data_IF_128118612139
#
_entry.id   IF_128118612139
#
_cell.length_a   1.000
_cell.length_b   1.000
_cell.length_c   1.000
_cell.angle_alpha   90.00
_cell.angle_beta   90.00
_cell.angle_gamma   90.00
#
_symmetry.space_group_name_H-M   'P 1'
#
loop_
_entity.id
_entity.type
_entity.pdbx_description
1 polymer ?
#
# COMPACT_ATOMS: atom_id res chain seq x y z
N UNK A 1 12.83 48.98 36.09
CA UNK A 1 12.70 47.82 36.04
C UNK A 1 11.73 47.00 35.70
N UNK A 2 11.65 46.54 34.56
CA UNK A 2 10.33 45.90 34.08
C UNK A 2 11.05 44.30 34.03
N UNK A 3 10.25 43.38 34.20
CA UNK A 3 10.16 42.17 34.44
C UNK A 3 9.87 41.45 33.17
N UNK A 4 10.76 40.83 32.85
CA UNK A 4 9.67 39.89 31.44
C UNK A 4 9.22 38.50 31.87
N UNK A 5 7.98 38.43 31.52
CA UNK A 5 7.43 36.79 31.72
C UNK A 5 7.53 36.37 30.96
N UNK A 6 8.32 34.78 30.79
CA UNK A 6 8.18 34.33 30.03
C UNK A 6 7.13 32.84 30.20
N UNK A 7 6.16 32.47 28.90
CA UNK A 7 5.50 31.65 29.23
C UNK A 7 6.00 30.18 29.47
N UNK A 8 5.92 29.79 30.51
CA UNK A 8 6.55 28.21 30.58
C UNK A 8 5.41 27.17 29.54
N UNK A 9 6.43 26.22 28.49
CA UNK A 9 5.91 25.29 28.04
C UNK A 9 5.55 24.18 28.87
N UNK A 10 4.25 24.04 28.96
CA UNK A 10 3.91 22.55 29.84
C UNK A 10 4.19 21.38 28.40
N UNK A 11 4.95 19.87 28.99
CA UNK A 11 5.25 18.87 28.51
C UNK A 11 3.64 18.04 28.14
N UNK A 12 4.09 17.88 26.42
CA UNK A 12 2.51 17.60 26.59
C UNK A 12 3.05 15.92 26.69
N UNK A 13 1.62 15.16 27.69
CA UNK A 13 1.56 13.75 28.04
C UNK A 13 1.66 12.91 26.70
N UNK A 14 2.42 12.02 26.51
CA UNK A 14 1.98 10.95 25.76
C UNK A 14 1.25 9.84 26.34
N UNK A 15 0.30 9.35 25.28
CA UNK A 15 -0.34 8.49 25.69
C UNK A 15 -0.18 7.42 25.56
N UNK A 16 1.22 7.01 25.63
CA UNK A 16 1.26 5.58 25.37
C UNK A 16 1.31 5.31 26.89
N UNK A 17 -0.37 4.93 27.46
CA UNK A 17 -1.13 3.40 28.64
C UNK A 17 -0.72 2.63 28.52
N UNK A 18 0.08 2.12 28.82
CA UNK A 18 0.59 0.52 29.13
C UNK A 18 -0.49 -0.11 30.10
N UNK A 19 -1.58 -1.18 29.55
CA UNK A 19 -2.24 -1.83 30.49
C UNK A 19 -1.37 -1.99 31.95
N UNK A 20 -2.31 -1.96 32.77
CA UNK A 20 -1.38 -2.31 33.94
C UNK A 20 -1.43 -4.49 34.16
N UNK A 21 -0.66 -4.89 34.15
CA UNK A 21 -0.78 -6.57 34.23
C UNK A 21 -1.94 -6.16 35.27
N UNK A 22 -3.25 -6.91 34.91
CA UNK A 22 -4.24 -8.25 35.69
C UNK A 22 -4.10 -9.12 36.06
N UNK A 23 -3.25 -9.37 37.89
CA UNK A 23 -3.38 -10.58 38.41
C UNK A 23 -4.58 -10.86 38.63
N UNK A 24 -5.66 -11.63 38.13
CA UNK A 24 -6.72 -12.27 38.68
C UNK A 24 -6.22 -13.86 38.64
N UNK A 25 -6.33 -14.45 39.94
CA UNK A 25 -6.01 -15.78 39.74
C UNK A 25 -6.69 -16.87 39.15
N UNK A 26 -5.38 -17.50 38.43
CA UNK A 26 -5.74 -19.06 37.82
C UNK A 26 -4.58 -19.62 37.73
N UNK A 27 -4.86 -20.96 38.84
CA UNK A 27 -3.92 -21.89 39.24
C UNK A 27 -3.34 -22.96 38.06
N UNK A 28 -2.98 -22.33 37.18
CA UNK A 28 -3.01 -23.27 35.67
C UNK A 28 -1.56 -22.76 35.70
N UNK A 29 -0.28 -23.32 35.53
CA UNK A 29 0.97 -22.22 34.82
C UNK A 29 0.99 -22.73 32.80
N UNK A 30 -0.60 -21.60 32.83
CA UNK A 30 -0.36 -21.63 31.61
C UNK A 30 0.21 -20.45 31.00
N UNK A 31 1.44 -21.14 30.67
CA UNK A 31 2.37 -19.94 30.71
C UNK A 31 1.94 -18.92 29.30
N UNK A 32 1.63 -18.10 29.39
CA UNK A 32 0.85 -17.43 28.20
C UNK A 32 2.04 -16.85 27.26
N UNK A 33 2.07 -17.70 26.39
CA UNK A 33 3.58 -17.35 25.60
C UNK A 33 3.66 -16.18 25.14
N UNK A 34 4.69 -15.28 25.66
CA UNK A 34 4.51 -13.89 25.25
C UNK A 34 5.44 -13.68 23.81
N UNK A 35 4.55 -13.53 22.66
CA UNK A 35 4.94 -13.41 21.06
C UNK A 35 6.05 -12.23 21.27
N UNK A 36 7.03 -12.56 21.30
CA UNK A 36 7.78 -11.58 21.50
C UNK A 36 8.67 -11.07 19.90
N UNK A 37 9.38 -9.90 19.16
CA UNK A 37 9.62 -9.74 18.25
C UNK A 37 11.26 -9.22 19.02
N UNK A 38 12.22 -10.28 17.80
CA UNK A 38 13.74 -9.78 17.79
C UNK A 38 13.94 -9.20 16.61
N UNK A 39 14.82 -7.88 16.31
CA UNK A 39 15.64 -7.85 15.06
C UNK A 39 16.47 -8.88 15.39
N UNK A 40 17.32 -8.75 14.01
CA UNK A 40 18.88 -9.69 13.74
C UNK A 40 19.52 -8.60 14.31
N UNK A 41 20.24 -8.40 15.11
CA UNK A 41 21.67 -7.56 15.36
C UNK A 41 22.76 -7.51 14.45
N UNK A 42 23.00 -6.66 13.54
CA UNK A 42 24.24 -6.85 12.34
C UNK A 42 25.28 -7.62 12.62
N UNK A 43 25.14 -8.58 12.42
CA UNK A 43 26.31 -9.33 12.42
C UNK A 43 26.22 -10.45 11.44
N UNK A 44 25.40 -10.27 10.56
CA UNK A 44 25.68 -11.39 9.23
C UNK A 44 25.03 -10.77 8.11
N UNK A 45 25.77 -9.97 7.53
CA UNK A 45 25.30 -9.13 6.26
C UNK A 45 24.18 -9.42 5.43
N UNK A 46 23.23 -9.91 5.69
CA UNK A 46 21.77 -10.08 4.69
C UNK A 46 21.12 -8.68 4.93
N UNK A 47 21.72 -7.54 5.25
CA UNK A 47 20.81 -6.47 4.79
C UNK A 47 21.25 -6.04 3.08
N UNK A 48 19.95 -6.68 2.22
CA UNK A 48 20.44 -6.29 0.97
C UNK A 48 19.70 -4.95 0.36
N UNK A 49 20.23 -4.06 0.71
CA UNK A 49 19.83 -3.05 -0.02
C UNK A 49 20.21 -2.75 -1.56
N UNK A 50 18.86 -2.78 -1.65
CA UNK A 50 18.25 -2.77 -3.33
C UNK A 50 17.57 -0.90 -3.87
N UNK A 51 18.46 -0.23 -4.91
CA UNK A 51 19.18 0.88 -5.22
C UNK A 51 17.53 0.56 -6.05
N UNK A 52 16.49 1.60 -5.61
CA UNK A 52 15.50 2.20 -6.44
C UNK A 52 15.96 2.87 -7.57
N UNK A 53 15.38 2.75 -8.54
CA UNK A 53 15.23 3.71 -9.81
C UNK A 53 14.56 5.29 -9.71
N UNK A 54 15.73 5.84 -9.88
CA UNK A 54 15.58 7.41 -10.00
C UNK A 54 14.54 8.31 -10.90
N UNK A 55 13.10 7.09 -10.36
CA UNK A 55 11.87 7.71 -10.96
C UNK A 55 11.82 8.86 -10.30
N UNK A 56 11.57 10.27 -10.89
CA UNK A 56 10.62 11.17 -10.08
C UNK A 56 9.30 10.99 -9.29
N UNK A 57 9.45 10.47 -8.05
CA UNK A 57 8.04 10.51 -7.44
C UNK A 57 7.59 12.06 -6.62
N UNK A 58 7.83 12.85 -7.08
CA UNK A 58 7.25 13.64 -7.19
C UNK A 58 5.63 13.66 -7.34
N UNK A 59 4.61 13.90 -6.40
CA UNK A 59 3.18 13.68 -6.53
C UNK A 59 2.78 14.66 -7.44
N UNK A 60 2.48 14.29 -8.37
CA UNK A 60 1.40 14.95 -9.64
C UNK A 60 0.59 15.92 -8.97
N UNK A 61 0.80 17.30 -8.76
CA UNK A 61 -0.51 18.42 -8.44
C UNK A 61 -1.64 17.68 -9.09
N UNK A 62 -3.02 17.38 -8.03
CA UNK A 62 -4.21 17.48 -8.89
C UNK A 62 -4.15 18.47 -9.99
N UNK A 63 -5.12 17.57 -11.16
CA UNK A 63 -5.30 18.64 -12.42
C UNK A 63 -6.08 19.72 -11.91
N UNK A 64 -5.17 21.08 -12.49
CA UNK A 64 -6.14 22.10 -11.70
C UNK A 64 -7.62 22.69 -11.81
N UNK A 65 -8.26 23.61 -11.52
CA UNK A 65 -9.95 23.52 -11.71
C UNK A 65 -10.32 23.44 -13.53
N UNK A 66 -10.53 22.54 -13.60
CA UNK A 66 -11.20 21.65 -14.91
C UNK A 66 -12.72 22.51 -14.66
N UNK A 67 -12.79 23.33 -16.03
CA UNK A 67 -14.10 23.59 -16.63
C UNK A 67 -14.76 22.76 -16.50
N UNK A 68 -16.18 23.26 -16.28
CA UNK A 68 -17.65 22.51 -16.40
C UNK A 68 -17.70 21.61 -17.48
N UNK A 69 -17.25 21.78 -18.71
CA UNK A 69 -17.17 21.52 -20.32
C UNK A 69 -16.07 20.28 -19.97
N UNK A 70 -14.80 20.16 -19.73
CA UNK A 70 -14.02 19.58 -19.87
C UNK A 70 -14.79 18.47 -18.78
N UNK A 71 -15.17 18.31 -17.62
CA UNK A 71 -15.64 17.49 -16.60
C UNK A 71 -16.56 16.53 -17.77
N UNK A 72 -17.68 17.37 -18.66
CA UNK A 72 -18.52 16.54 -19.49
C UNK A 72 -17.94 15.85 -20.28
N UNK A 73 -16.59 16.40 -20.93
CA UNK A 73 -16.32 15.45 -21.85
C UNK A 73 -15.26 14.30 -21.07
N UNK A 74 -14.92 14.78 -19.93
CA UNK A 74 -14.03 13.33 -19.47
C UNK A 74 -15.07 12.18 -19.13
N UNK A 75 -16.20 12.79 -18.21
CA UNK A 75 -17.74 12.10 -18.59
C UNK A 75 -17.99 11.34 -19.60
N UNK A 76 -17.62 11.64 -20.50
CA UNK A 76 -18.39 10.98 -22.03
C UNK A 76 -17.43 9.95 -22.55
N UNK A 77 -15.69 10.07 -22.51
CA UNK A 77 -14.47 9.36 -22.69
C UNK A 77 -14.76 8.58 -21.52
N UNK A 78 -14.96 8.76 -20.15
CA UNK A 78 -15.09 7.40 -19.38
C UNK A 78 -16.18 6.71 -19.71
N UNK A 79 -17.22 6.81 -20.77
CA UNK A 79 -18.25 5.84 -20.08
C UNK A 79 -18.21 5.34 -21.77
N UNK A 80 -17.52 5.72 -22.71
CA UNK A 80 -17.14 5.03 -24.39
C UNK A 80 -15.95 4.13 -24.08
N UNK A 81 -14.99 4.22 -23.04
CA UNK A 81 -13.94 3.38 -23.10
C UNK A 81 -14.74 2.25 -22.63
N UNK A 82 -13.86 0.68 -22.76
CA UNK A 82 -14.61 0.01 -22.37
C UNK A 82 -14.10 -0.39 -20.90
N UNK A 83 -15.05 -1.09 -20.16
CA UNK A 83 -15.11 -0.45 -18.61
C UNK A 83 -14.16 -1.89 -18.46
N UNK A 84 -13.26 -2.46 -17.84
CA UNK A 84 -11.64 -3.13 -17.23
C UNK A 84 -12.87 -4.06 -16.02
N UNK A 85 -12.55 -5.13 -16.04
CA UNK A 85 -13.34 -6.06 -15.12
C UNK A 85 -12.80 -5.40 -14.05
N UNK A 86 -13.85 -5.18 -12.99
CA UNK A 86 -13.50 -4.19 -11.78
C UNK A 86 -13.43 -5.40 -10.53
N UNK A 87 -12.94 -5.52 -9.59
CA UNK A 87 -13.03 -5.81 -8.28
C UNK A 87 -14.12 -5.63 -7.41
N UNK A 88 -14.63 -6.36 -6.37
CA UNK A 88 -15.66 -5.44 -5.61
C UNK A 88 -14.49 -4.89 -4.80
N UNK A 89 -15.07 -3.48 -4.66
CA UNK A 89 -14.83 -2.45 -3.80
C UNK A 89 -15.58 -2.51 -2.64
N UNK A 90 -14.43 -2.87 -1.56
CA UNK A 90 -14.76 -2.96 0.15
C UNK A 90 -15.06 -1.66 0.57
N UNK A 91 -15.05 -0.47 0.07
CA UNK A 91 -14.43 1.03 0.84
C UNK A 91 -15.65 1.38 0.59
N UNK A 92 -16.65 1.09 -0.86
CA UNK A 92 -17.66 1.66 -0.94
C UNK A 92 -19.21 1.14 -1.60
N UNK A 93 -18.31 -0.96 -1.11
CA UNK A 93 -19.44 -1.72 -1.38
C UNK A 93 -19.77 -2.24 -2.35
N UNK A 94 -19.35 -1.56 -3.97
CA UNK A 94 -19.88 -1.95 -5.05
C UNK A 94 -19.32 -3.60 -5.30
N UNK A 95 -19.96 -4.39 -5.69
CA UNK A 95 -19.67 -6.01 -6.41
C UNK A 95 -18.75 -5.28 -7.83
N UNK A 96 -18.15 -6.73 -7.84
CA UNK A 96 -17.21 -6.60 -9.23
C UNK A 96 -18.16 -6.68 -10.33
N UNK A 97 -17.77 -5.95 -11.03
CA UNK A 97 -18.33 -5.69 -12.60
C UNK A 97 -17.48 -6.23 -13.28
N UNK A 98 -17.87 -7.56 -14.24
CA UNK A 98 -17.11 -8.86 -15.15
C UNK A 98 -18.49 -7.91 -16.52
N UNK A 99 -17.36 -7.43 -17.08
CA UNK A 99 -17.95 -7.25 -18.58
C UNK A 99 -17.50 -8.54 -19.13
N UNK A 100 -18.34 -8.74 -20.12
CA UNK A 100 -18.53 -9.70 -20.86
C UNK A 100 -18.78 -11.08 -20.43
N UNK A 101 -18.77 -11.44 -19.07
CA UNK A 101 -19.41 -12.71 -18.61
C UNK A 101 -20.25 -13.73 -19.35
N UNK A 102 -21.37 -12.96 -20.40
CA UNK A 102 -22.35 -13.77 -20.83
C UNK A 102 -21.79 -14.11 -22.44
N UNK A 103 -20.48 -12.88 -22.80
CA UNK A 103 -20.07 -13.18 -24.49
C UNK A 103 -19.76 -14.76 -24.56
N UNK A 104 -20.09 -15.49 -25.43
CA UNK A 104 -19.21 -16.75 -25.94
C UNK A 104 -17.59 -16.38 -26.24
N UNK A 105 -16.86 -17.54 -25.77
CA UNK A 105 -15.39 -17.31 -25.86
C UNK A 105 -14.97 -17.07 -27.21
N UNK A 106 -15.54 -17.53 -28.21
CA UNK A 106 -15.25 -17.72 -29.13
C UNK A 106 -15.61 -16.38 -30.12
N UNK A 107 -16.20 -15.19 -29.34
CA UNK A 107 -16.82 -13.79 -29.98
C UNK A 107 -15.62 -13.07 -28.64
N UNK A 108 -15.06 -13.23 -27.85
CA UNK A 108 -13.88 -12.66 -27.25
C UNK A 108 -12.67 -11.87 -28.00
N UNK A 109 -12.50 -10.89 -27.81
CA UNK A 109 -11.11 -10.63 -28.18
C UNK A 109 -10.11 -11.02 -27.90
N UNK A 110 -9.36 -12.45 -28.51
CA UNK A 110 -8.64 -12.96 -28.18
C UNK A 110 -7.32 -11.85 -28.11
N UNK A 111 -6.73 -11.40 -27.11
CA UNK A 111 -5.59 -10.96 -27.06
C UNK A 111 -4.56 -12.13 -27.04
N UNK A 112 -3.83 -12.15 -27.95
CA UNK A 112 -2.57 -12.84 -28.81
C UNK A 112 -1.40 -13.56 -27.18
N UNK A 113 -1.91 -14.59 -26.27
CA UNK A 113 -1.24 -15.17 -25.24
C UNK A 113 0.35 -15.40 -25.44
N UNK A 114 0.67 -14.72 -26.82
CA UNK A 114 2.21 -15.07 -27.52
C UNK A 114 3.14 -14.21 -26.60
N UNK A 115 2.93 -13.58 -25.40
CA UNK A 115 4.16 -13.23 -24.69
C UNK A 115 4.99 -14.34 -23.87
N UNK A 116 5.98 -15.00 -24.71
CA UNK A 116 7.06 -15.39 -23.34
C UNK A 116 7.08 -15.10 -21.74
N UNK A 117 6.75 -15.60 -21.24
CA UNK A 117 6.86 -16.09 -19.52
C UNK A 117 8.36 -15.88 -19.60
N UNK A 118 9.02 -14.97 -19.58
CA UNK A 118 10.49 -14.70 -19.24
C UNK A 118 10.65 -14.76 -17.82
N UNK A 119 10.63 -16.47 -17.37
CA UNK A 119 11.12 -16.40 -15.93
C UNK A 119 12.51 -15.99 -15.68
N UNK A 120 13.00 -15.79 -14.76
CA UNK A 120 13.93 -15.21 -14.29
C UNK A 120 15.31 -15.65 -13.53
N UNK A 121 16.58 -15.14 -13.72
CA UNK A 121 17.81 -15.33 -13.31
C UNK A 121 18.89 -16.11 -14.23
N UNK A 122 19.46 -15.23 -15.02
CA UNK A 122 21.05 -15.79 -14.94
C UNK A 122 22.26 -15.07 -14.41
N UNK A 123 22.77 -15.87 -13.45
CA UNK A 123 24.03 -14.82 -12.53
C UNK A 123 25.15 -14.60 -13.86
N UNK A 124 25.90 -13.28 -13.03
CA UNK A 124 27.13 -13.29 -14.06
C UNK A 124 28.35 -14.39 -14.01
N UNK A 125 28.63 -14.27 -15.54
CA UNK A 125 30.11 -15.41 -15.17
C UNK A 125 31.55 -14.33 -14.95
N UNK A 126 31.83 -14.71 -14.34
CA UNK A 126 33.25 -14.03 -13.76
C UNK A 126 34.11 -14.43 -14.97
N UNK A 127 35.17 -13.59 -15.87
CA UNK A 127 36.24 -13.87 -16.64
C UNK A 127 37.31 -13.46 -15.63
N UNK A 128 39.06 -13.90 -16.08
CA UNK A 128 40.14 -14.08 -15.04
C UNK A 128 40.57 -12.63 -15.59
#
# INVERSE_FOLDING_TARGET
>A
LRTSNKPAKKPLKGCLKSPPPTSNGSLTPRTRARKNVSFCAEEDGLEEVFIADVWDRTPTEPAGHLSYQDLLELKAIQRTLPRAQQLPDLFTGKPAQHFLQHVPISLLPLTDQSSPSMSPFSTPHPTP
#
